data_IF_596499447058
#
_entry.id   IF_596499447058
#
_cell.length_a   1.000
_cell.length_b   1.000
_cell.length_c   1.000
_cell.angle_alpha   90.00
_cell.angle_beta   90.00
_cell.angle_gamma   90.00
#
_symmetry.space_group_name_H-M   'P 1'
#
loop_
_entity.id
_entity.type
_entity.pdbx_description
1 polymer ?
#
# COMPACT_ATOMS: atom_id res chain seq x y z
N UNK A 1 -24.60 -14.60 15.20
CA UNK A 1 -23.01 -13.85 14.28
C UNK A 1 -23.34 -12.60 14.81
N UNK A 2 -23.13 -12.10 15.20
CA UNK A 2 -23.00 -10.51 15.28
C UNK A 2 -22.86 -9.70 13.50
N UNK A 3 -23.41 -9.23 12.60
CA UNK A 3 -23.21 -8.48 11.51
C UNK A 3 -22.69 -7.48 11.53
N UNK A 4 -21.04 -7.55 11.00
CA UNK A 4 -20.60 -6.06 10.62
C UNK A 4 -21.31 -5.20 10.05
N UNK A 5 -20.69 -4.26 10.81
CA UNK A 5 -21.60 -2.73 10.32
C UNK A 5 -20.54 -2.54 9.43
N UNK A 6 -21.12 -1.37 8.47
CA UNK A 6 -20.34 -0.80 7.36
C UNK A 6 -19.05 -0.50 7.49
N UNK A 7 -19.10 0.24 8.86
CA UNK A 7 -18.07 0.80 9.09
C UNK A 7 -16.53 -0.17 9.37
N UNK A 8 -16.88 -1.53 9.44
CA UNK A 8 -16.00 -2.45 10.23
C UNK A 8 -15.52 -3.08 9.16
N UNK A 9 -16.49 -3.13 7.96
CA UNK A 9 -16.03 -3.50 6.51
C UNK A 9 -15.19 -2.78 6.19
N UNK A 10 -15.85 -1.43 6.09
CA UNK A 10 -14.61 -0.21 5.57
C UNK A 10 -13.03 0.08 6.05
N UNK A 11 -13.15 -0.48 7.39
CA UNK A 11 -11.97 -0.47 8.37
C UNK A 11 -10.96 -1.80 7.96
N UNK A 12 -11.95 -2.93 8.07
CA UNK A 12 -10.84 -4.12 7.47
C UNK A 12 -10.31 -4.28 5.88
N UNK A 13 -11.06 -3.21 5.15
CA UNK A 13 -10.83 -3.22 3.86
C UNK A 13 -9.51 -2.32 3.40
N UNK A 14 -9.71 -0.85 4.15
CA UNK A 14 -8.63 0.05 3.98
C UNK A 14 -6.97 -0.12 4.70
N UNK A 15 -7.36 -0.70 6.16
CA UNK A 15 -6.26 -1.56 6.89
C UNK A 15 -5.25 -2.70 5.63
N UNK A 16 -6.34 -3.39 4.88
CA UNK A 16 -5.79 -4.39 4.10
C UNK A 16 -5.01 -4.05 3.17
N UNK A 17 -5.88 -3.18 2.60
CA UNK A 17 -5.34 -2.41 1.62
C UNK A 17 -4.10 -0.96 1.45
N UNK A 18 -3.48 -0.74 2.75
CA UNK A 18 -2.61 -0.50 3.41
C UNK A 18 -1.34 -1.15 3.69
N UNK A 19 -1.62 -2.28 4.66
CA UNK A 19 -0.64 -3.67 4.29
C UNK A 19 -0.08 -3.64 3.56
N UNK A 20 -1.22 -4.17 2.34
CA UNK A 20 -0.69 -4.69 1.13
C UNK A 20 -0.04 -3.60 0.07
N UNK A 21 0.14 -2.30 -0.25
CA UNK A 21 1.05 -1.29 -0.45
C UNK A 21 2.26 -1.17 0.28
N UNK A 22 1.97 -1.35 1.51
CA UNK A 22 3.53 -1.68 2.70
C UNK A 22 4.12 -2.38 2.10
N UNK A 23 4.01 -3.64 1.77
CA UNK A 23 4.36 -5.15 1.86
C UNK A 23 4.89 -4.66 -0.13
N UNK A 24 4.05 -4.65 -1.05
CA UNK A 24 4.60 -4.04 -2.46
C UNK A 24 5.95 -2.86 -2.74
N UNK A 25 5.31 -1.65 -1.61
CA UNK A 25 6.95 -0.84 -1.61
C UNK A 25 8.12 -1.78 -1.18
N UNK A 26 8.15 -2.50 -0.39
CA UNK A 26 9.25 -2.98 0.76
C UNK A 26 9.97 -4.12 -0.22
N UNK A 27 8.80 -4.85 -1.19
CA UNK A 27 9.30 -5.50 -2.27
C UNK A 27 9.70 -4.92 -3.79
N UNK A 28 9.39 -4.16 -3.84
CA UNK A 28 10.08 -3.07 -5.16
C UNK A 28 11.05 -2.62 -5.07
N UNK A 29 11.06 -2.12 -3.74
CA UNK A 29 12.64 -1.24 -3.09
C UNK A 29 13.44 -2.78 -3.00
N UNK A 30 13.29 -3.87 -2.10
CA UNK A 30 14.37 -4.76 -2.76
C UNK A 30 14.65 -5.36 -4.20
N UNK A 31 13.81 -5.56 -5.07
CA UNK A 31 13.98 -5.55 -6.24
C UNK A 31 14.80 -4.91 -7.01
N UNK A 32 14.38 -3.83 -6.70
CA UNK A 32 15.37 -2.08 -7.27
C UNK A 32 17.05 -2.50 -7.02
N UNK A 33 17.10 -2.83 -5.49
CA UNK A 33 18.26 -3.02 -5.06
C UNK A 33 19.04 -4.65 -5.93
N UNK A 34 18.18 -5.79 -6.06
CA UNK A 34 18.62 -6.82 -5.83
C UNK A 34 18.79 -7.23 -7.94
N UNK A 35 18.47 -6.36 -8.70
CA UNK A 35 18.34 -6.67 -10.09
C UNK A 35 19.67 -5.69 -10.41
N UNK A 36 20.38 -6.39 -11.35
CA UNK A 36 21.49 -5.84 -12.69
C UNK A 36 20.79 -5.01 -13.36
N UNK A 37 19.84 -5.31 -14.19
CA UNK A 37 19.25 -4.89 -15.33
C UNK A 37 18.39 -3.36 -14.91
N UNK A 38 19.29 -2.05 -15.64
CA UNK A 38 18.73 -0.79 -15.77
C UNK A 38 17.64 -0.37 -15.46
N UNK A 39 16.93 -1.30 -16.83
CA UNK A 39 15.56 -0.85 -17.41
C UNK A 39 14.68 -1.47 -15.92
N UNK A 40 14.76 -2.59 -15.42
CA UNK A 40 14.33 -3.60 -14.57
C UNK A 40 14.28 -2.39 -13.08
N UNK A 41 15.51 -2.59 -12.69
CA UNK A 41 15.47 -1.16 -11.90
C UNK A 41 15.00 0.09 -11.84
N UNK A 42 14.76 0.87 -12.81
CA UNK A 42 13.79 1.96 -13.20
C UNK A 42 12.60 1.69 -12.81
N UNK A 43 12.13 0.59 -13.68
CA UNK A 43 10.40 -0.10 -13.42
C UNK A 43 10.34 -0.34 -11.80
N UNK A 44 11.11 -1.11 -11.01
CA UNK A 44 10.98 -1.03 -9.62
C UNK A 44 11.14 -0.26 -8.93
N UNK A 45 11.49 1.34 -9.38
CA UNK A 45 11.64 2.23 -8.60
C UNK A 45 10.35 2.81 -8.94
N UNK A 46 9.96 3.23 -9.93
CA UNK A 46 8.59 3.64 -10.35
C UNK A 46 7.64 3.00 -9.64
N UNK A 47 7.71 1.69 -9.44
CA UNK A 47 6.59 0.83 -8.60
C UNK A 47 6.64 1.39 -7.47
N UNK A 48 7.84 1.11 -7.01
CA UNK A 48 8.40 2.04 -5.09
C UNK A 48 7.41 2.96 -5.19
N UNK A 49 7.83 4.21 -5.35
CA UNK A 49 7.20 5.72 -5.67
C UNK A 49 5.35 5.37 -6.02
N UNK A 50 5.19 4.79 -7.04
CA UNK A 50 3.67 4.66 -7.15
C UNK A 50 3.02 4.25 -5.66
N UNK A 51 3.62 2.82 -5.08
CA UNK A 51 3.28 2.38 -3.62
C UNK A 51 3.51 3.12 -2.70
N UNK A 52 4.07 4.03 -2.67
CA UNK A 52 4.65 5.47 -1.26
C UNK A 52 3.54 6.10 -1.91
N UNK A 53 3.14 6.82 -3.05
CA UNK A 53 1.52 7.70 -3.31
C UNK A 53 0.31 7.19 -3.08
N UNK A 54 -0.06 5.67 -3.21
CA UNK A 54 -0.96 4.65 -2.74
C UNK A 54 -0.96 4.76 -1.05
N UNK A 55 -0.04 4.77 -0.35
CA UNK A 55 0.12 4.45 0.98
C UNK A 55 -0.20 5.54 1.62
N UNK A 56 -0.06 7.14 0.69
CA UNK A 56 -0.61 8.36 1.67
C UNK A 56 -1.66 8.92 0.96
N UNK A 57 -1.97 8.23 0.26
CA UNK A 57 -3.64 8.81 -0.30
C UNK A 57 -4.73 7.47 0.86
N UNK A 58 -4.32 6.65 1.03
CA UNK A 58 -5.05 5.80 2.05
C UNK A 58 -4.84 6.18 3.58
N UNK A 59 -3.76 6.69 3.73
CA UNK A 59 -3.86 7.16 5.19
C UNK A 59 -4.26 8.25 5.49
N UNK A 60 -4.49 9.18 4.10
CA UNK A 60 -5.53 10.78 4.21
C UNK A 60 -6.80 9.73 4.42
N UNK A 61 -7.33 9.03 3.34
CA UNK A 61 -8.59 8.76 3.52
C UNK A 61 -8.74 7.74 4.86
N UNK A 62 -7.99 7.26 5.51
CA UNK A 62 -8.25 6.38 6.57
C UNK A 62 -8.64 7.47 8.27
N UNK A 63 -7.62 8.72 7.80
CA UNK A 63 -7.80 9.69 8.80
C UNK A 63 -8.93 10.25 8.43
N UNK A 64 -9.49 10.31 7.16
CA UNK A 64 -10.96 11.45 6.82
C UNK A 64 -12.28 10.53 7.81
N UNK A 65 -11.79 9.32 7.65
CA UNK A 65 -13.16 7.86 8.31
C UNK A 65 -13.06 7.75 9.63
N UNK A 66 -12.22 8.04 10.63
CA UNK A 66 -11.87 8.20 11.50
C UNK A 66 -11.71 6.67 11.82
N UNK A 67 -10.95 6.19 11.11
CA UNK A 67 -10.47 5.02 10.97
C UNK A 67 -8.60 4.50 11.58
N UNK A 68 -8.19 4.34 12.60
CA UNK A 68 -7.07 3.79 13.03
C UNK A 68 -6.71 2.81 12.61
#
# INVERSE_FOLDING_TARGET
MPKLTQKDILNNILKRAFDQEVQQKAKYAFLAGTVKDKRLIKIFKVFEHTAQSHIAELQQEMYNLDIK
#
